data_IF_832911963080
#
_entry.id   IF_832911963080
#
_cell.length_a   1.000
_cell.length_b   1.000
_cell.length_c   1.000
_cell.angle_alpha   90.00
_cell.angle_beta   90.00
_cell.angle_gamma   90.00
#
_symmetry.space_group_name_H-M   'P 1'
#
loop_
_entity.id
_entity.type
_entity.pdbx_description
1 polymer ?
#
# COMPACT_ATOMS: atom_id res chain seq x y z
N UNK A 1 -12.38 18.81 -8.23
CA UNK A 1 -11.17 17.67 -8.47
C UNK A 1 -10.18 17.65 -7.89
N UNK A 2 -10.31 17.31 -6.42
CA UNK A 2 -8.85 17.41 -5.52
C UNK A 2 -7.88 16.70 -6.28
N UNK A 3 -6.73 17.35 -6.82
CA UNK A 3 -5.69 17.38 -7.42
C UNK A 3 -4.39 17.16 -5.96
N UNK A 4 -4.33 15.80 -5.72
CA UNK A 4 -3.06 16.09 -4.85
C UNK A 4 -1.94 16.13 -5.65
N UNK A 5 -1.21 17.13 -5.24
CA UNK A 5 0.08 17.49 -5.82
C UNK A 5 1.12 16.78 -4.97
N UNK A 6 1.49 15.54 -5.25
CA UNK A 6 2.35 14.66 -4.54
C UNK A 6 3.17 15.00 -5.18
N UNK A 7 4.63 15.26 -4.57
CA UNK A 7 5.98 15.51 -4.96
C UNK A 7 6.83 14.52 -5.11
N UNK A 8 7.19 14.31 -6.12
CA UNK A 8 8.42 13.14 -6.56
C UNK A 8 9.00 12.85 -5.37
N UNK A 9 9.56 11.44 -5.07
CA UNK A 9 10.72 11.51 -3.98
C UNK A 9 12.20 12.11 -5.02
N UNK A 10 13.33 11.85 -4.27
CA UNK A 10 14.59 11.86 -5.18
C UNK A 10 14.84 11.30 -5.70
N UNK A 11 15.46 10.82 -6.22
CA UNK A 11 16.65 9.28 -6.80
C UNK A 11 17.66 8.97 -5.89
N UNK A 12 16.85 7.87 -5.06
CA UNK A 12 17.57 7.30 -3.94
C UNK A 12 17.58 6.07 -4.34
N UNK A 13 18.99 5.10 -3.69
CA UNK A 13 19.16 4.12 -3.27
C UNK A 13 18.27 2.87 -3.22
N UNK A 14 18.41 1.94 -3.45
CA UNK A 14 17.18 1.31 -3.20
C UNK A 14 17.63 -0.53 -2.30
N UNK A 15 17.59 -0.74 -1.07
CA UNK A 15 17.83 -1.93 -0.03
C UNK A 15 16.60 -2.56 -0.36
N UNK A 16 17.37 -3.88 -0.08
CA UNK A 16 16.16 -5.00 0.15
C UNK A 16 17.17 -6.02 0.83
N UNK A 17 16.05 -6.97 1.79
CA UNK A 17 16.19 -7.92 2.12
C UNK A 17 17.67 -7.86 3.64
N UNK A 18 18.78 -8.71 3.08
CA UNK A 18 20.01 -8.16 3.81
C UNK A 18 20.65 -6.45 3.51
N UNK A 19 20.53 -6.79 2.16
CA UNK A 19 21.30 -5.62 2.33
C UNK A 19 20.62 -3.70 2.92
N UNK A 20 18.90 -4.24 3.26
CA UNK A 20 18.62 -3.17 4.32
C UNK A 20 18.59 -3.41 5.35
N UNK A 21 18.75 -4.88 6.50
CA UNK A 21 18.61 -5.44 7.78
C UNK A 21 19.32 -6.77 8.03
N UNK A 22 18.80 -7.17 9.40
CA UNK A 22 19.12 -8.43 9.64
C UNK A 22 17.82 -9.68 8.95
N UNK A 23 17.69 -10.49 10.17
CA UNK A 23 16.73 -11.39 9.73
C UNK A 23 15.65 -11.06 9.74
N UNK A 24 14.12 -11.24 8.83
CA UNK A 24 13.09 -10.82 8.76
C UNK A 24 12.92 -9.59 8.13
N UNK A 25 14.44 -8.45 7.54
CA UNK A 25 14.32 -7.34 6.93
C UNK A 25 13.82 -7.09 5.36
N UNK A 26 13.07 -8.16 4.85
CA UNK A 26 12.24 -8.38 3.71
C UNK A 26 11.26 -8.30 4.11
N UNK A 27 10.22 -8.48 5.03
CA UNK A 27 9.01 -8.09 5.47
C UNK A 27 9.03 -6.82 6.40
N UNK A 28 10.78 -6.17 6.66
CA UNK A 28 10.10 -4.76 7.65
C UNK A 28 9.63 -4.71 8.30
N UNK A 29 9.73 -6.30 9.39
CA UNK A 29 9.23 -6.02 10.66
C UNK A 29 10.14 -5.43 11.53
N UNK A 30 9.63 -4.80 12.60
CA UNK A 30 10.44 -4.16 13.83
C UNK A 30 11.43 -5.16 14.05
N UNK A 31 12.40 -4.30 14.51
CA UNK A 31 13.63 -4.20 14.91
C UNK A 31 14.59 -4.98 13.99
N UNK A 32 13.75 -4.92 12.44
CA UNK A 32 14.82 -5.95 11.32
C UNK A 32 15.65 -5.33 10.52
N UNK A 33 15.48 -4.05 10.25
CA UNK A 33 16.41 -3.20 9.50
C UNK A 33 17.29 -2.08 10.72
N UNK A 34 18.30 -2.30 9.63
CA UNK A 34 19.32 -1.45 10.51
C UNK A 34 19.75 0.48 10.10
N UNK A 35 18.88 1.32 10.64
CA UNK A 35 19.47 2.55 10.28
C UNK A 35 20.31 2.77 9.69
N UNK A 36 21.55 2.95 9.79
CA UNK A 36 22.78 2.93 8.86
C UNK A 36 22.71 2.61 7.74
N UNK A 37 22.15 1.03 6.95
CA UNK A 37 21.52 1.05 5.79
C UNK A 37 20.50 1.66 5.41
N UNK A 38 19.83 1.78 6.05
CA UNK A 38 18.54 2.11 5.44
C UNK A 38 18.33 3.63 5.32
N UNK A 39 18.68 4.39 6.01
CA UNK A 39 18.31 6.33 6.24
C UNK A 39 18.64 7.00 4.45
N UNK A 40 17.42 7.27 4.36
CA UNK A 40 17.90 8.31 3.23
C UNK A 40 17.77 7.33 1.74
N UNK A 41 17.36 6.02 2.02
CA UNK A 41 17.26 5.06 0.93
C UNK A 41 15.56 4.25 0.80
N UNK A 42 15.42 3.67 -0.40
CA UNK A 42 14.56 3.23 -0.62
C UNK A 42 14.03 1.75 -0.28
N UNK A 43 13.50 1.20 0.66
CA UNK A 43 13.19 0.18 1.26
C UNK A 43 12.04 -0.67 0.33
N UNK A 44 12.74 -1.53 -0.05
CA UNK A 44 11.97 -3.10 -0.77
C UNK A 44 11.26 -3.57 0.59
N UNK A 45 10.04 -4.11 0.81
CA UNK A 45 9.17 -5.04 1.64
C UNK A 45 8.41 -5.37 0.72
N UNK A 46 8.25 -7.07 1.32
CA UNK A 46 7.56 -8.18 0.69
C UNK A 46 6.24 -8.21 1.55
N UNK A 47 5.02 -7.76 1.14
CA UNK A 47 3.87 -8.14 1.96
C UNK A 47 3.49 -9.47 2.39
N UNK A 48 3.23 -9.52 3.92
CA UNK A 48 2.62 -10.47 4.56
C UNK A 48 3.62 -10.13 6.49
N UNK A 49 3.62 -11.07 7.08
CA UNK A 49 3.85 -11.03 8.69
C UNK A 49 3.49 -9.35 9.51
N UNK A 50 3.27 -9.04 9.12
CA UNK A 50 2.82 -7.33 10.31
C UNK A 50 1.99 -6.74 8.92
N UNK A 51 1.29 -5.86 9.74
CA UNK A 51 0.43 -4.72 8.65
C UNK A 51 1.20 -3.99 7.60
N UNK A 52 0.36 -3.60 6.52
CA UNK A 52 0.85 -2.94 5.39
C UNK A 52 1.34 -1.70 5.76
N UNK A 53 0.65 -1.03 6.82
CA UNK A 53 0.75 0.61 7.01
C UNK A 53 2.18 0.40 7.90
N UNK A 54 1.69 -1.05 9.14
CA UNK A 54 3.16 -0.82 9.63
C UNK A 54 4.36 -0.65 9.52
N UNK A 55 4.49 -1.52 8.08
CA UNK A 55 6.24 -1.24 7.87
C UNK A 55 6.61 -0.42 7.08
N UNK A 56 5.30 0.60 6.72
CA UNK A 56 5.47 1.80 6.10
C UNK A 56 6.21 2.50 7.51
N UNK A 57 5.82 2.56 8.81
CA UNK A 57 5.98 3.12 10.09
C UNK A 57 7.43 2.40 10.42
N UNK A 58 7.68 1.24 9.94
CA UNK A 58 9.18 0.50 10.83
C UNK A 58 10.27 1.40 9.80
N UNK A 59 9.55 1.54 8.69
CA UNK A 59 10.89 1.95 7.30
C UNK A 59 11.03 3.45 7.98
N UNK A 60 10.04 4.13 8.09
CA UNK A 60 10.39 5.65 8.56
C UNK A 60 11.08 5.58 10.02
N UNK A 61 10.50 4.87 11.06
CA UNK A 61 11.26 5.02 12.20
C UNK A 61 12.95 4.93 12.18
N UNK A 62 13.07 3.62 10.84
CA UNK A 62 14.18 3.19 10.81
C UNK A 62 15.01 4.55 9.61
N UNK A 63 14.40 5.27 9.43
CA UNK A 63 14.90 6.27 8.17
C UNK A 63 14.79 6.12 7.08
N UNK A 64 14.42 5.48 6.73
CA UNK A 64 13.97 4.74 4.81
C UNK A 64 13.09 6.31 4.92
N UNK A 65 13.28 7.19 3.31
CA UNK A 65 13.08 7.65 2.54
C UNK A 65 11.73 7.25 1.62
N UNK A 66 11.38 6.28 1.18
CA UNK A 66 10.34 5.42 0.63
C UNK A 66 10.06 4.00 0.67
N UNK A 67 8.75 3.39 0.39
CA UNK A 67 8.74 2.18 1.31
C UNK A 67 7.66 1.49 -0.60
N UNK A 68 8.22 1.16 -1.14
CA UNK A 68 7.71 0.02 -2.30
C UNK A 68 7.03 -1.20 -2.03
N UNK A 69 5.85 -1.39 -1.26
CA UNK A 69 5.39 -2.86 -1.00
C UNK A 69 5.10 -4.03 -2.11
N UNK A 70 5.85 -4.92 -2.21
CA UNK A 70 6.28 -5.88 -3.13
C UNK A 70 4.88 -7.13 -2.72
N UNK A 71 3.95 -7.26 -3.83
CA UNK A 71 3.43 -8.50 -3.69
C UNK A 71 4.38 -9.72 -3.92
N UNK A 72 3.45 -11.15 -3.73
CA UNK A 72 4.28 -12.23 -4.49
C UNK A 72 3.40 -12.66 -5.46
N UNK A 73 3.57 -13.89 -6.02
CA UNK A 73 2.75 -14.88 -7.12
C UNK A 73 1.06 -15.28 -6.23
N UNK A 74 1.41 -15.56 -5.33
CA UNK A 74 0.16 -15.60 -4.36
C UNK A 74 -1.07 -14.82 -4.30
N UNK A 75 -0.18 -13.68 -3.98
CA UNK A 75 -0.88 -12.43 -3.72
C UNK A 75 -1.47 -11.60 -5.32
N UNK A 76 -1.02 -12.23 -6.54
CA UNK A 76 -0.93 -11.65 -7.78
C UNK A 76 -0.82 -10.29 -7.83
N UNK A 77 -1.74 -9.41 -8.53
CA UNK A 77 -1.58 -8.00 -9.16
C UNK A 77 -2.95 -7.36 -8.76
N UNK A 78 -3.25 -7.64 -7.26
CA UNK A 78 -3.93 -6.99 -6.71
C UNK A 78 -3.05 -5.64 -5.91
N UNK A 79 -3.37 -4.23 -6.14
CA UNK A 79 -2.75 -3.03 -5.51
C UNK A 79 -4.08 -2.47 -4.82
N UNK A 80 -3.65 -2.05 -3.62
CA UNK A 80 -3.66 -1.47 -2.64
C UNK A 80 -3.31 0.15 -2.39
N UNK A 81 -4.37 1.28 -2.63
CA UNK A 81 -3.96 2.39 -2.10
C UNK A 81 -4.05 2.54 -0.60
N UNK A 82 -3.12 1.60 0.40
CA UNK A 82 -2.47 2.13 1.81
C UNK A 82 -2.33 3.19 2.31
N UNK A 83 -2.82 4.00 2.96
CA UNK A 83 -2.15 5.38 3.66
C UNK A 83 -0.83 4.94 4.36
N UNK A 84 0.01 5.38 4.02
CA UNK A 84 1.48 5.22 3.89
C UNK A 84 2.20 6.64 4.69
N UNK A 85 2.74 6.49 6.33
CA UNK A 85 3.33 7.60 7.09
C UNK A 85 4.75 8.09 6.10
N UNK A 86 5.09 7.70 4.98
CA UNK A 86 5.97 7.63 4.03
C UNK A 86 5.39 7.38 2.50
N UNK A 87 6.33 8.02 1.47
CA UNK A 87 6.36 7.91 -0.18
C UNK A 87 6.47 6.05 -0.10
N UNK A 88 4.85 5.93 -0.67
CA UNK A 88 4.79 4.56 -0.55
C UNK A 88 3.84 3.60 -1.84
N UNK A 89 4.05 2.76 -2.50
CA UNK A 89 3.61 2.14 -3.51
C UNK A 89 3.35 0.56 -3.31
N UNK A 90 2.09 -0.06 -3.50
CA UNK A 90 1.69 -1.42 -3.36
C UNK A 90 2.00 -1.58 -5.53
N UNK A 91 3.08 -2.99 -5.60
CA UNK A 91 3.32 -3.18 -6.61
C UNK A 91 2.98 -4.68 -6.90
N UNK A 92 2.52 -5.02 -7.91
CA UNK A 92 1.67 -6.21 -7.96
C UNK A 92 2.73 -7.63 -8.62
N UNK A 93 2.82 -9.01 -8.22
CA UNK A 93 3.45 -9.55 -8.52
C UNK A 93 4.55 -9.78 -9.98
N UNK A 94 4.22 -9.05 -11.44
CA UNK A 94 5.01 -8.96 -12.34
C UNK A 94 6.11 -8.30 -12.51
N UNK A 95 5.30 -6.91 -11.66
CA UNK A 95 6.32 -5.73 -11.11
C UNK A 95 7.31 -6.05 -9.80
N UNK A 96 6.65 -7.21 -9.13
CA UNK A 96 7.74 -7.33 -8.28
C UNK A 96 8.42 -7.93 -8.51
N UNK A 97 8.84 -8.97 -9.55
CA UNK A 97 9.45 -10.13 -10.62
C UNK A 97 10.83 -8.80 -11.48
N UNK A 98 10.52 -7.86 -12.20
CA UNK A 98 10.82 -7.02 -12.78
C UNK A 98 11.97 -6.81 -11.96
N UNK A 99 11.37 -5.69 -10.47
CA UNK A 99 12.11 -4.94 -9.48
C UNK A 99 13.03 -5.80 -9.10
N UNK A 100 12.59 -7.34 -8.80
CA UNK A 100 14.14 -8.09 -8.16
C UNK A 100 15.15 -8.51 -8.83
N UNK A 101 14.46 -8.76 -10.28
CA UNK A 101 15.78 -8.80 -11.25
C UNK A 101 16.78 -7.67 -11.40
N UNK A 102 16.02 -6.21 -11.32
CA UNK A 102 16.81 -5.16 -11.65
C UNK A 102 17.48 -4.95 -10.38
N UNK A 103 17.43 -5.05 -9.25
CA UNK A 103 18.73 -4.58 -7.86
C UNK A 103 19.46 -6.14 -8.01
N UNK A 104 19.20 -7.40 -8.65
CA UNK A 104 20.49 -8.42 -9.04
C UNK A 104 20.82 -8.01 -10.15
N UNK A 105 20.72 -7.32 -11.00
CA UNK A 105 21.67 -6.91 -12.22
C UNK A 105 22.35 -6.07 -11.88
N UNK A 106 22.18 -4.91 -11.41
CA UNK A 106 22.67 -3.92 -10.74
C UNK A 106 23.14 -3.97 -9.89
N UNK A 107 24.61 -2.90 -9.72
CA UNK A 107 25.58 -3.02 -8.67
C UNK A 107 25.47 -1.81 -7.86
N UNK A 108 24.32 -0.87 -8.34
CA UNK A 108 23.67 0.46 -7.56
C UNK A 108 22.15 0.65 -8.09
N UNK A 109 21.76 0.19 -7.72
CA UNK A 109 20.02 0.48 -8.03
C UNK A 109 20.12 1.48 -7.30
N UNK A 110 19.07 2.55 -7.83
CA UNK A 110 18.20 3.53 -7.99
C UNK A 110 17.30 3.48 -8.42
N UNK A 111 15.62 4.27 -7.62
CA UNK A 111 14.32 4.50 -7.65
C UNK A 111 14.09 5.76 -7.29
N UNK A 112 12.74 5.89 -8.22
CA UNK A 112 11.92 7.42 -7.78
C UNK A 112 10.41 6.71 -7.99
N UNK A 113 10.11 7.09 -6.70
CA UNK A 113 8.40 7.55 -7.02
C UNK A 113 7.90 8.29 -7.14
N UNK A 114 7.28 8.82 -8.72
CA UNK A 114 6.65 9.79 -8.71
C UNK A 114 4.92 10.07 -8.84
N UNK A 115 4.33 10.82 -8.73
CA UNK A 115 2.70 10.50 -8.22
C UNK A 115 2.74 11.37 -9.44
N UNK A 116 1.95 10.30 -10.60
CA UNK A 116 1.24 10.82 -11.58
C UNK A 116 -0.52 11.68 -11.26
N UNK A 117 -0.77 11.59 -10.22
CA UNK A 117 -2.10 11.61 -10.24
C UNK A 117 -3.26 10.64 -10.24
N UNK A 118 -4.18 10.91 -10.80
CA UNK A 118 -5.61 9.62 -10.54
C UNK A 118 -5.43 9.68 -12.30
N UNK A 119 -4.87 8.06 -12.55
CA UNK A 119 -5.22 8.05 -14.48
C UNK A 119 -6.44 6.92 -14.35
N UNK A 120 -7.11 7.46 -15.61
CA UNK A 120 -8.07 6.88 -16.33
C UNK A 120 -8.03 6.05 -17.31
N UNK A 121 -8.88 5.07 -17.45
CA UNK A 121 -8.64 4.03 -18.49
C UNK A 121 -7.90 2.48 -18.43
N UNK A 122 -7.45 2.28 -17.62
CA UNK A 122 -7.16 0.81 -16.82
C UNK A 122 -8.97 0.00 -16.80
N UNK A 123 -8.86 -1.37 -16.92
CA UNK A 123 -9.88 -2.11 -17.54
C UNK A 123 -10.44 -1.99 -15.66
N UNK A 124 -12.06 -1.26 -15.49
CA UNK A 124 -12.87 -1.23 -14.44
C UNK A 124 -13.92 -1.42 -14.84
N UNK A 125 -15.04 -1.49 -13.97
CA UNK A 125 -14.93 -2.49 -12.28
C UNK A 125 -14.43 -4.08 -12.46
N UNK A 126 -13.22 -4.25 -11.57
CA UNK A 126 -12.64 -5.41 -10.85
C UNK A 126 -12.63 -5.46 -9.88
N UNK A 127 -13.38 -6.95 -9.21
CA UNK A 127 -14.07 -6.94 -7.73
C UNK A 127 -12.24 -7.36 -6.92
N UNK A 128 -12.02 -5.97 -5.81
CA UNK A 128 -11.39 -5.92 -4.57
C UNK A 128 -11.87 -7.34 -4.06
N UNK A 129 -10.19 -7.87 -3.52
CA UNK A 129 -9.97 -9.10 -3.38
C UNK A 129 -10.20 -8.88 -1.85
N UNK A 130 -10.40 -8.20 -1.20
CA UNK A 130 -11.20 -7.96 0.22
C UNK A 130 -12.99 -8.13 -0.35
N UNK A 131 -13.65 -8.08 -1.07
CA UNK A 131 -14.74 -8.39 -1.25
C UNK A 131 -15.13 -10.12 -1.05
N UNK A 132 -15.79 -10.40 0.15
CA UNK A 132 -16.10 -11.02 0.79
C UNK A 132 -16.90 -11.94 -0.69
N UNK A 133 -16.52 -13.10 -0.88
CA UNK A 133 -17.09 -14.03 -2.17
C UNK A 133 -17.81 -15.04 -1.22
N UNK A 134 -19.40 -15.06 -2.10
CA UNK A 134 -20.18 -15.55 -1.88
C UNK A 134 -19.78 -17.21 -2.27
N UNK A 135 -20.35 -18.76 -1.69
CA UNK A 135 -22.19 -18.14 -1.47
C UNK A 135 -22.16 -18.29 0.52
N UNK A 136 -23.44 -17.71 0.57
CA UNK A 136 -23.41 -17.94 1.96
C UNK A 136 -23.94 -19.28 2.79
N UNK A 137 -23.29 -19.85 3.41
CA UNK A 137 -23.29 -20.61 4.32
C UNK A 137 -24.83 -20.90 5.08
N UNK A 138 -24.94 -20.04 5.04
CA UNK A 138 -26.96 -19.87 5.96
C UNK A 138 -27.87 -20.10 4.62
N UNK A 139 -27.68 -20.16 3.01
CA UNK A 139 -28.43 -20.17 2.13
C UNK A 139 -28.08 -20.08 1.07
N UNK A 140 -27.39 -21.32 0.56
CA UNK A 140 -26.82 -21.89 -0.57
C UNK A 140 -27.64 -21.38 -2.12
N UNK A 141 -28.72 -21.77 -1.68
CA UNK A 141 -29.62 -20.89 -3.13
C UNK A 141 -29.88 -19.71 -3.71
N UNK A 142 -29.30 -18.60 -2.77
CA UNK A 142 -29.64 -17.41 -2.93
C UNK A 142 -27.90 -17.12 -2.86
N UNK A 143 -27.98 -16.29 -4.06
CA UNK A 143 -26.65 -15.82 -4.85
C UNK A 143 -26.38 -14.31 -4.38
N UNK A 144 -25.06 -14.16 -3.51
CA UNK A 144 -24.59 -13.18 -2.66
C UNK A 144 -23.22 -12.50 -3.71
N UNK A 145 -22.89 -11.51 -3.65
CA UNK A 145 -23.43 -10.26 -3.33
C UNK A 145 -23.93 -10.04 -4.45
N UNK A 146 -25.43 -9.18 -3.86
CA UNK A 146 -26.75 -8.95 -5.05
C UNK A 146 -25.85 -7.33 -5.73
N UNK A 147 -25.41 -6.88 -5.67
CA UNK A 147 -24.84 -5.43 -5.85
C UNK A 147 -23.54 -4.74 -5.57
N UNK A 148 -23.16 -4.73 -7.06
CA UNK A 148 -21.18 -4.40 -6.43
C UNK A 148 -21.44 -2.58 -6.60
N UNK A 149 -20.52 -2.10 -5.93
CA UNK A 149 -20.71 -0.66 -6.02
C UNK A 149 -19.01 -0.29 -5.73
N UNK A 150 -18.66 0.57 -6.43
CA UNK A 150 -17.73 1.18 -5.95
C UNK A 150 -16.61 1.28 -4.02
N UNK A 151 -16.25 0.53 -3.97
CA UNK A 151 -15.73 0.87 -2.01
C UNK A 151 -13.77 0.59 -1.82
N UNK A 152 -13.17 1.06 -3.44
CA UNK A 152 -11.83 0.67 -3.15
C UNK A 152 -11.68 2.51 -3.58
N UNK A 153 -10.63 2.81 -2.45
CA UNK A 153 -10.07 4.27 -2.91
C UNK A 153 -11.57 5.41 -2.86
N UNK A 154 -12.01 5.30 -2.08
CA UNK A 154 -13.42 6.23 -1.72
C UNK A 154 -13.39 7.57 -1.12
N UNK A 155 -13.28 8.55 -1.11
CA UNK A 155 -12.86 9.52 -0.51
C UNK A 155 -14.33 9.73 0.39
N UNK A 156 -13.80 10.20 1.80
CA UNK A 156 -15.05 10.48 2.48
C UNK A 156 -14.60 11.41 3.64
N UNK A 157 -15.31 11.96 4.60
CA UNK A 157 -15.32 12.80 5.65
C UNK A 157 -14.49 12.04 6.45
N UNK A 158 -13.41 12.67 7.23
CA UNK A 158 -12.11 12.17 8.34
C UNK A 158 -12.17 12.87 9.10
N UNK A 159 -12.65 12.52 10.39
CA UNK A 159 -12.32 13.28 12.15
C UNK A 159 -11.23 13.82 11.83
N UNK A 160 -11.26 14.97 12.47
CA UNK A 160 -10.10 16.22 12.60
C UNK A 160 -8.89 15.52 13.83
N UNK A 161 -9.40 14.52 14.37
CA UNK A 161 -8.86 14.31 15.42
C UNK A 161 -7.92 12.80 15.39
N UNK A 162 -8.18 12.42 14.45
CA UNK A 162 -8.12 10.83 14.46
C UNK A 162 -6.27 10.82 13.11
N UNK A 163 -5.82 10.15 13.04
CA UNK A 163 -4.42 10.10 12.17
C UNK A 163 -5.47 9.04 10.54
N UNK A 164 -4.58 9.66 9.30
CA UNK A 164 -5.56 9.36 8.16
C UNK A 164 -5.04 7.71 8.14
N UNK A 165 -3.77 7.68 8.31
CA UNK A 165 -3.35 5.87 8.42
C UNK A 165 -3.33 5.20 9.51
N UNK A 166 -4.37 5.69 10.55
CA UNK A 166 -4.67 4.55 11.60
C UNK A 166 -3.91 4.38 12.78
N UNK A 167 -2.22 5.35 12.43
CA UNK A 167 -0.88 4.57 13.44
C UNK A 167 -0.50 5.94 14.30
N UNK A 168 -0.35 5.53 14.95
CA UNK A 168 -0.23 6.40 16.61
C UNK A 168 1.17 7.70 15.82
N UNK A 169 2.13 7.21 15.03
CA UNK A 169 3.07 7.73 14.63
C UNK A 169 2.89 8.73 13.63
N UNK A 170 1.46 8.50 13.26
CA UNK A 170 0.82 9.78 12.26
C UNK A 170 0.09 10.98 12.65
N UNK A 171 1.10 11.98 12.85
CA UNK A 171 0.77 13.52 13.02
C UNK A 171 -0.30 14.27 12.69
N UNK A 172 0.01 13.60 11.00
CA UNK A 172 -1.37 14.50 9.56
C UNK A 172 -2.49 14.67 10.64
N UNK A 173 -3.45 15.60 10.56
CA UNK A 173 -4.78 16.08 10.30
C UNK A 173 -5.54 16.40 9.82
N UNK A 174 -6.29 15.50 8.93
CA UNK A 174 -7.03 15.50 7.54
C UNK A 174 -8.47 15.78 7.41
N UNK A 175 -9.22 16.57 6.73
CA UNK A 175 -10.73 16.60 7.09
C UNK A 175 -11.38 15.56 5.81
N UNK A 176 -10.99 15.07 5.47
CA UNK A 176 -11.42 14.00 4.57
C UNK A 176 -9.85 12.61 4.09
N UNK A 177 -10.62 11.92 3.73
CA UNK A 177 -9.58 10.80 3.76
C UNK A 177 -10.19 9.43 2.46
N UNK A 178 -9.30 9.28 2.15
CA UNK A 178 -9.20 7.71 0.83
C UNK A 178 -9.09 6.38 1.70
N UNK A 179 -10.42 6.01 2.18
CA UNK A 179 -10.74 4.68 2.58
C UNK A 179 -11.32 3.67 1.38
N UNK A 180 -10.54 2.16 2.31
CA UNK A 180 -11.42 1.13 1.10
C UNK A 180 -11.91 0.20 1.75
N UNK A 181 -12.74 -0.15 1.79
CA UNK A 181 -13.67 -1.48 2.06
C UNK A 181 -15.09 -1.26 1.94
N UNK A 182 -15.65 -2.73 2.28
CA UNK A 182 -17.08 -3.19 2.16
C UNK A 182 -18.04 -2.60 2.85
N UNK A 183 -17.74 -1.61 3.37
CA UNK A 183 -18.36 -0.65 4.41
C UNK A 183 -18.67 0.31 3.40
N UNK A 184 -17.86 1.26 2.59
CA UNK A 184 -17.66 2.01 1.71
C UNK A 184 -18.71 1.87 0.46
N UNK A 185 -18.74 0.37 0.10
CA UNK A 185 -20.23 0.24 -1.16
C UNK A 185 -21.19 -0.05 -0.78
N UNK A 186 -21.74 0.54 0.83
CA UNK A 186 -23.19 0.33 0.99
C UNK A 186 -23.79 1.65 0.75
N UNK A 187 -24.51 1.55 -0.43
CA UNK A 187 -25.11 2.99 -0.48
C UNK A 187 -26.10 3.55 0.79
N UNK A 188 -25.66 4.94 0.79
CA UNK A 188 -26.93 5.67 1.61
C UNK A 188 -28.08 5.83 0.72
N UNK A 189 -29.13 5.31 1.78
CA UNK A 189 -30.68 5.26 0.81
C UNK A 189 -31.07 6.49 1.20
N UNK A 190 -31.25 7.13 0.38
CA UNK A 190 -32.02 9.16 0.54
C UNK A 190 -33.45 8.30 1.17
N UNK A 191 -33.55 8.89 2.20
CA UNK A 191 -35.39 9.00 3.10
C UNK A 191 -36.03 10.02 2.40
#
# INVERSE_FOLDING_TARGET
VFAARGRPTELVPIVYGDTAGGRGARFCIAGSLSSKRVMGKMVLCDRGLIGRTEKGEQVKLAGGAAMPLLNSEEQGEELFADLHVLPASSVGAAATTAIKSYIASSKTPTAMITFQGTVYGKTAPMMAAFSSRGPSLVGPDIIKPDVTAPGVAILAAWPPSVSPSLVDSDQRRVNFNIISGTSTSCPRRPS
#
